data_IF_378864098217
#
_entry.id   IF_378864098217
#
_cell.length_a   1.000
_cell.length_b   1.000
_cell.length_c   1.000
_cell.angle_alpha   90.00
_cell.angle_beta   90.00
_cell.angle_gamma   90.00
#
_symmetry.space_group_name_H-M   'P 1'
#
loop_
_entity.id
_entity.type
_entity.pdbx_description
1 polymer ?
#
# COMPACT_ATOMS: atom_id res chain seq x y z
N UNK A 1 -10.96 -19.50 12.30
CA UNK A 1 -11.40 -17.87 12.29
C UNK A 1 -10.84 -17.57 13.80
N UNK A 2 -9.79 -16.59 13.55
CA UNK A 2 -9.36 -16.28 14.47
C UNK A 2 -9.70 -14.48 14.37
N UNK A 3 -10.37 -14.14 15.34
CA UNK A 3 -11.01 -12.97 15.36
C UNK A 3 -9.95 -12.02 16.50
N UNK A 4 -9.55 -11.25 15.93
CA UNK A 4 -8.49 -10.07 16.61
C UNK A 4 -9.14 -9.59 17.54
N UNK A 5 -9.13 -9.45 18.78
CA UNK A 5 -9.18 -8.42 19.44
C UNK A 5 -9.44 -6.84 19.22
N UNK A 6 -10.02 -6.47 19.02
CA UNK A 6 -9.67 -4.76 18.71
C UNK A 6 -8.93 -4.03 19.60
N UNK A 7 -7.75 -4.05 19.38
CA UNK A 7 -6.45 -4.04 20.93
C UNK A 7 -5.96 -2.45 19.99
N UNK A 8 -5.88 -1.98 18.62
CA UNK A 8 -5.45 -1.14 18.33
C UNK A 8 -6.57 -0.73 17.06
N UNK A 9 -6.56 0.87 16.97
CA UNK A 9 -7.49 1.16 15.78
C UNK A 9 -6.33 1.26 14.32
N UNK A 10 -7.27 0.65 13.47
CA UNK A 10 -6.46 1.50 12.07
C UNK A 10 -5.05 2.29 12.10
N UNK A 11 -4.02 2.01 11.38
CA UNK A 11 -3.33 3.32 10.63
C UNK A 11 -3.16 3.61 9.31
N UNK A 12 -4.52 4.23 8.61
CA UNK A 12 -4.21 3.73 7.52
C UNK A 12 -3.48 4.51 6.88
N UNK A 13 -2.87 5.78 7.05
CA UNK A 13 -2.09 6.58 6.48
C UNK A 13 -0.64 5.82 6.25
N UNK A 14 -0.10 5.17 7.82
CA UNK A 14 0.98 4.13 7.98
C UNK A 14 1.14 2.74 6.56
N UNK A 15 -0.04 2.59 7.06
CA UNK A 15 -0.56 1.03 6.49
C UNK A 15 -0.51 1.61 4.81
N UNK A 16 -1.32 2.06 4.10
CA UNK A 16 -1.43 2.45 2.70
C UNK A 16 0.13 2.78 2.50
N UNK A 17 1.27 3.67 3.06
CA UNK A 17 2.37 3.97 2.87
C UNK A 17 3.35 2.83 2.91
N UNK A 18 2.90 1.71 3.16
CA UNK A 18 3.68 0.52 3.63
C UNK A 18 3.25 -0.76 2.11
N UNK A 19 1.98 -0.86 1.64
CA UNK A 19 1.06 -1.56 1.04
C UNK A 19 2.06 -0.64 -0.30
N UNK A 20 1.88 0.32 -0.46
CA UNK A 20 2.55 1.41 -1.68
C UNK A 20 3.85 0.92 -2.34
N UNK A 21 4.77 0.70 -1.03
CA UNK A 21 5.92 0.42 -1.02
C UNK A 21 6.08 -1.14 -1.59
N UNK A 22 5.14 -2.17 -1.02
CA UNK A 22 5.13 -3.54 -1.32
C UNK A 22 4.70 -3.62 -2.73
N UNK A 23 3.53 -2.50 -3.33
CA UNK A 23 3.08 -2.69 -4.62
C UNK A 23 4.20 -2.23 -5.49
N UNK A 24 5.12 -1.49 -5.10
CA UNK A 24 6.46 -0.72 -6.18
C UNK A 24 7.16 -2.12 -6.59
N UNK A 25 7.57 -3.03 -4.94
CA UNK A 25 8.46 -3.83 -5.04
C UNK A 25 8.31 -5.47 -5.62
N UNK A 26 7.12 -5.70 -5.52
CA UNK A 26 6.05 -6.79 -6.18
C UNK A 26 6.02 -6.25 -8.26
N UNK A 27 5.86 -5.17 -7.95
CA UNK A 27 5.36 -4.75 -9.80
C UNK A 27 7.12 -4.66 -9.98
N UNK A 28 7.77 -4.15 -9.34
CA UNK A 28 9.51 -4.15 -10.14
C UNK A 28 9.78 -5.78 -10.15
N UNK A 29 9.89 -6.77 -9.09
CA UNK A 29 10.25 -8.20 -8.83
C UNK A 29 9.75 -9.36 -9.86
N UNK A 30 8.59 -8.40 -10.44
CA UNK A 30 7.67 -9.11 -11.55
C UNK A 30 8.34 -9.38 -13.58
N UNK A 31 8.96 -7.73 -13.26
CA UNK A 31 9.18 -7.30 -14.27
C UNK A 31 10.55 -7.91 -14.50
N UNK A 32 11.65 -7.46 -13.41
CA UNK A 32 13.01 -7.52 -13.09
C UNK A 32 13.27 -6.32 -13.45
N UNK A 33 13.03 -5.14 -13.14
CA UNK A 33 13.18 -4.03 -13.39
C UNK A 33 12.20 -3.19 -12.48
N UNK A 34 12.94 -1.75 -12.19
CA UNK A 34 12.55 -0.81 -10.98
C UNK A 34 11.43 -0.76 -12.12
N UNK A 35 10.34 -0.49 -11.57
CA UNK A 35 9.09 0.24 -12.30
C UNK A 35 9.37 1.57 -11.94
N UNK A 36 9.98 2.09 -11.23
CA UNK A 36 9.90 3.92 -10.92
C UNK A 36 11.62 4.53 -12.13
N UNK A 37 12.17 3.74 -12.25
CA UNK A 37 13.35 4.28 -13.01
C UNK A 37 13.39 3.53 -14.17
N UNK A 38 13.14 2.01 -14.18
CA UNK A 38 13.61 1.22 -15.46
C UNK A 38 15.12 0.48 -15.29
N UNK A 39 15.28 0.85 -14.23
CA UNK A 39 16.87 -0.03 -14.05
C UNK A 39 16.39 -1.30 -13.79
N UNK A 40 17.47 -2.35 -14.44
CA UNK A 40 17.54 -3.54 -13.88
C UNK A 40 17.69 -3.76 -12.52
N UNK A 41 16.97 -4.86 -12.03
CA UNK A 41 17.37 -4.98 -10.45
C UNK A 41 18.42 -5.61 -10.58
N UNK A 42 19.09 -5.99 -9.19
CA UNK A 42 20.76 -6.56 -9.10
C UNK A 42 19.91 -8.01 -8.63
N UNK A 43 20.92 -8.96 -9.60
CA UNK A 43 20.82 -9.93 -9.45
C UNK A 43 19.67 -10.50 -10.40
N UNK A 44 18.67 -10.16 -11.35
CA UNK A 44 17.94 -10.46 -12.45
C UNK A 44 18.22 -10.30 -14.43
N UNK A 45 19.61 -9.83 -13.68
CA UNK A 45 20.13 -9.25 -15.01
C UNK A 45 20.10 -10.62 -16.19
N UNK A 46 20.03 -11.67 -15.99
CA UNK A 46 20.14 -13.01 -16.96
C UNK A 46 18.73 -13.53 -17.23
N UNK A 47 17.86 -13.50 -15.69
CA UNK A 47 16.34 -14.59 -15.70
C UNK A 47 15.43 -13.62 -16.27
N UNK A 48 15.49 -11.87 -16.13
CA UNK A 48 14.66 -11.01 -16.71
C UNK A 48 13.19 -11.19 -16.30
N UNK A 49 12.80 -12.00 -15.33
CA UNK A 49 11.85 -11.86 -13.89
C UNK A 49 11.94 -12.49 -12.99
N UNK A 50 11.74 -12.21 -11.84
CA UNK A 50 12.49 -12.57 -10.83
C UNK A 50 11.23 -13.48 -9.96
N UNK A 51 10.04 -13.66 -10.59
CA UNK A 51 9.14 -14.47 -9.95
C UNK A 51 8.52 -16.21 -10.46
N UNK A 52 8.63 -16.84 -10.23
CA UNK A 52 7.70 -18.08 -11.17
C UNK A 52 6.68 -18.12 -11.10
N UNK A 53 6.02 -19.11 -11.72
CA UNK A 53 5.04 -19.01 -12.10
C UNK A 53 3.65 -19.25 -10.85
N UNK A 54 4.48 -20.29 -10.59
CA UNK A 54 3.72 -20.83 -9.22
C UNK A 54 3.69 -19.49 -7.99
N UNK A 55 4.84 -18.85 -7.86
CA UNK A 55 5.72 -17.32 -7.04
C UNK A 55 4.53 -16.62 -7.64
N UNK A 56 4.48 -16.33 -8.42
CA UNK A 56 3.02 -15.35 -9.51
C UNK A 56 1.54 -15.06 -8.70
N UNK A 57 1.18 -17.20 -8.83
CA UNK A 57 -0.20 -17.64 -8.60
C UNK A 57 -0.28 -17.13 -7.03
N UNK A 58 1.18 -17.58 -6.08
CA UNK A 58 0.99 -16.81 -4.75
C UNK A 58 0.68 -15.52 -4.40
N UNK A 59 1.17 -14.72 -5.38
CA UNK A 59 1.44 -13.58 -5.12
C UNK A 59 0.24 -12.77 -5.19
N UNK A 60 -0.91 -13.41 -6.41
CA UNK A 60 -1.81 -12.90 -6.79
C UNK A 60 -2.81 -12.98 -5.91
N UNK A 61 -3.07 -14.51 -5.07
CA UNK A 61 -3.77 -14.78 -4.19
C UNK A 61 -3.83 -13.71 -3.19
N UNK A 62 -2.42 -13.45 -2.72
CA UNK A 62 -2.19 -12.99 -1.19
C UNK A 62 -2.69 -10.92 -1.74
N UNK A 63 -2.06 -10.51 -2.37
CA UNK A 63 -2.45 -9.30 -3.52
C UNK A 63 -3.56 -8.83 -3.22
N UNK A 64 -4.95 -10.15 -4.01
CA UNK A 64 -6.12 -9.87 -3.65
C UNK A 64 -6.98 -9.92 -2.40
N UNK A 65 -6.40 -11.14 -1.73
CA UNK A 65 -7.22 -11.29 -0.09
C UNK A 65 -6.54 -10.35 0.56
N UNK A 66 -5.50 -9.63 0.41
CA UNK A 66 -5.29 -8.39 1.41
C UNK A 66 -5.79 -6.82 0.83
N UNK A 67 -6.68 -6.43 -0.25
CA UNK A 67 -7.37 -5.98 -0.69
C UNK A 67 -8.48 -5.81 -0.10
N UNK A 68 -9.38 -7.14 -0.16
CA UNK A 68 -10.22 -7.17 0.74
C UNK A 68 -10.34 -7.08 2.20
N UNK A 69 -9.34 -7.52 2.80
CA UNK A 69 -9.37 -7.03 4.25
C UNK A 69 -9.12 -5.50 4.68
N UNK A 70 -8.02 -4.55 3.34
CA UNK A 70 -8.05 -3.27 3.74
C UNK A 70 -9.35 -2.70 3.45
N UNK A 71 -10.42 -2.82 2.48
CA UNK A 71 -11.19 -2.44 1.84
C UNK A 71 -12.59 -2.66 2.82
N UNK A 72 -12.85 -4.13 3.88
CA UNK A 72 -13.62 -4.47 4.99
C UNK A 72 -12.69 -3.75 6.64
N UNK A 73 -11.34 -3.52 6.88
CA UNK A 73 -11.27 -2.32 7.91
C UNK A 73 -11.54 -1.14 7.65
N UNK A 74 -10.91 -0.35 6.58
CA UNK A 74 -10.72 1.02 6.34
C UNK A 74 -11.69 1.40 5.57
N UNK A 75 -12.25 0.49 4.80
CA UNK A 75 -13.71 1.47 4.55
C UNK A 75 -14.88 1.31 5.01
N UNK A 76 -14.89 0.90 6.18
CA UNK A 76 -16.02 0.77 7.54
C UNK A 76 -15.56 1.86 8.27
N UNK A 77 -14.22 2.34 8.65
CA UNK A 77 -13.71 3.51 9.23
C UNK A 77 -13.63 4.93 8.86
N UNK A 78 -14.28 5.01 8.06
CA UNK A 78 -14.49 5.87 7.51
C UNK A 78 -15.77 7.10 7.42
N UNK A 79 -16.68 5.38 8.30
CA UNK A 79 -18.22 6.16 8.51
C UNK A 79 -18.29 6.31 10.16
N UNK A 80 -17.06 6.25 11.06
CA UNK A 80 -17.10 6.67 12.15
C UNK A 80 -16.04 7.38 12.90
N UNK A 81 -16.08 8.76 12.28
CA UNK A 81 -15.23 9.98 13.27
C UNK A 81 -16.67 11.07 13.01
N UNK A 82 -17.56 11.01 13.88
CA UNK A 82 -18.79 12.06 13.77
C UNK A 82 -19.35 11.65 15.18
N UNK A 83 -18.49 11.78 16.49
CA UNK A 83 -18.77 12.11 18.01
C UNK A 83 -18.00 11.98 19.00
N UNK A 84 -17.13 13.35 19.05
CA UNK A 84 -17.73 13.52 20.75
C UNK A 84 -16.72 15.06 20.63
N UNK A 85 -17.10 16.38 20.58
CA UNK A 85 -16.89 17.52 21.60
C UNK A 85 -16.73 17.50 22.84
N UNK A 86 -15.07 17.59 22.90
CA UNK A 86 -14.55 17.55 24.40
C UNK A 86 -13.49 18.95 25.20
N UNK A 87 -13.84 19.89 24.32
CA UNK A 87 -13.52 21.18 25.16
C UNK A 87 -13.28 21.18 26.53
N UNK A 88 -11.95 21.20 26.63
CA UNK A 88 -11.04 22.07 28.17
C UNK A 88 -10.21 22.84 27.92
N UNK A 89 -9.78 24.09 27.53
CA UNK A 89 -8.70 25.03 27.59
C UNK A 89 -8.16 25.30 29.08
N UNK A 90 -6.76 25.08 29.06
CA UNK A 90 -6.22 26.10 30.28
C UNK A 90 -4.72 26.50 29.89
N UNK A 91 -4.50 27.16 29.71
CA UNK A 91 -3.09 27.87 29.40
C UNK A 91 -2.23 27.27 30.33
N UNK A 92 -0.97 28.05 30.22
CA UNK A 92 -0.35 29.16 30.67
C UNK A 92 1.18 29.48 30.47
N UNK A 93 1.48 30.19 29.72
CA UNK A 93 2.76 31.24 29.41
C UNK A 93 3.73 30.63 29.62
N UNK A 94 4.91 30.74 28.68
CA UNK A 94 6.26 31.71 28.65
C UNK A 94 7.80 30.84 28.76
N UNK A 95 8.75 31.51 28.19
CA UNK A 95 10.08 31.53 28.41
C UNK A 95 11.09 30.38 27.54
N UNK A 96 11.88 31.28 26.56
CA UNK A 96 13.28 31.10 25.58
C UNK A 96 14.38 30.16 25.77
N UNK A 97 14.35 29.49 24.94
CA UNK A 97 16.14 29.98 24.68
C UNK A 97 16.15 29.05 23.62
N UNK A 98 17.17 29.94 22.56
CA UNK A 98 17.70 29.73 21.25
C UNK A 98 18.60 28.46 21.03
N UNK A 99 18.37 27.63 20.17
CA UNK A 99 19.37 26.49 19.90
C UNK A 99 19.57 26.11 18.37
N UNK A 100 19.62 26.08 17.29
CA UNK A 100 20.25 25.12 16.23
C UNK A 100 19.19 24.83 15.16
N UNK A 101 18.84 25.48 13.86
CA UNK A 101 18.10 24.59 12.71
C UNK A 101 18.90 23.51 12.35
N UNK A 102 17.21 21.93 12.97
CA UNK A 102 17.32 21.18 12.15
C UNK A 102 15.98 21.21 11.72
N UNK A 103 15.98 21.21 9.85
CA UNK A 103 14.62 21.35 9.30
C UNK A 103 13.16 20.12 9.82
N UNK A 104 12.89 19.95 10.97
CA UNK A 104 11.33 19.49 11.37
C UNK A 104 10.36 19.35 10.12
N UNK A 105 10.68 18.86 9.36
CA UNK A 105 9.10 19.06 9.12
C UNK A 105 7.99 18.70 9.78
N UNK A 106 7.14 19.89 9.95
CA UNK A 106 6.35 20.05 10.57
C UNK A 106 4.84 19.46 9.65
N UNK A 107 4.39 18.31 9.80
CA UNK A 107 3.14 18.11 9.64
C UNK A 107 2.35 18.51 10.62
N UNK A 108 1.56 19.73 10.34
CA UNK A 108 0.85 20.61 11.12
C UNK A 108 -0.23 21.04 10.28
N UNK A 109 -2.15 20.35 10.30
CA UNK A 109 -2.99 21.12 9.93
C UNK A 109 -4.05 21.22 8.29
N UNK A 110 -4.42 19.54 8.15
CA UNK A 110 -5.77 19.59 7.55
C UNK A 110 -6.36 18.02 8.00
N UNK A 111 -7.14 17.78 8.94
CA UNK A 111 -7.33 16.90 9.38
C UNK A 111 -9.09 16.63 8.59
N UNK A 112 -9.58 17.35 7.96
CA UNK A 112 -10.86 17.21 7.12
C UNK A 112 -10.93 17.01 5.85
N UNK A 113 -9.60 16.78 5.16
CA UNK A 113 -9.55 15.64 4.08
C UNK A 113 -8.51 15.06 4.22
N UNK A 114 -8.84 14.08 5.06
CA UNK A 114 -7.45 12.83 5.37
C UNK A 114 -8.94 11.75 4.92
N UNK A 115 -9.79 11.52 5.04
CA UNK A 115 -10.48 10.50 5.03
C UNK A 115 -11.27 10.65 3.63
N UNK A 116 -11.55 11.42 2.84
CA UNK A 116 -11.51 11.46 1.28
C UNK A 116 -10.26 10.99 0.28
N UNK A 117 -8.77 11.02 0.58
CA UNK A 117 -7.65 10.86 0.43
C UNK A 117 -7.53 9.36 0.66
N UNK A 118 -8.34 8.76 1.99
CA UNK A 118 -7.73 7.57 1.94
C UNK A 118 -8.44 6.99 1.46
N UNK A 119 -10.14 7.15 1.36
CA UNK A 119 -10.85 6.45 0.69
C UNK A 119 -10.68 6.22 -0.97
N UNK A 120 -9.22 7.03 -1.54
CA UNK A 120 -9.18 7.07 -2.70
C UNK A 120 -7.69 5.81 -3.01
N UNK A 121 -6.93 6.09 -2.04
CA UNK A 121 -5.95 4.97 -1.53
C UNK A 121 -6.70 3.56 -1.09
N UNK A 122 -7.22 3.27 -0.65
CA UNK A 122 -8.27 1.95 -0.74
C UNK A 122 -8.25 0.87 -2.00
N UNK A 123 -8.93 2.25 -3.40
CA UNK A 123 -8.86 1.48 -4.22
C UNK A 123 -7.78 0.84 -5.41
N UNK A 124 -6.23 2.11 -5.00
CA UNK A 124 -5.32 2.22 -5.43
C UNK A 124 -4.23 0.77 -4.53
N UNK A 125 -4.31 -0.42 -3.56
CA UNK A 125 -3.64 -1.03 -2.56
C UNK A 125 -3.11 -2.21 -3.83
N UNK A 126 -2.65 -2.15 -4.02
CA UNK A 126 -1.83 -3.37 -5.00
C UNK A 126 -2.26 -3.33 -6.73
N UNK A 127 -2.41 -2.32 -7.10
CA UNK A 127 -2.83 -1.93 -8.05
C UNK A 127 -1.57 -2.14 -9.15
N UNK A 128 -0.73 -1.84 -9.28
CA UNK A 128 0.55 -2.05 -10.21
C UNK A 128 0.86 -3.89 -10.12
N UNK A 129 1.10 -4.36 -9.42
CA UNK A 129 1.45 -5.48 -8.93
C UNK A 129 0.05 -6.56 -9.97
N UNK A 130 -1.12 -6.32 -9.35
CA UNK A 130 -2.39 -6.74 -9.91
C UNK A 130 -2.07 -6.76 -11.29
N UNK A 131 -2.10 -5.63 -12.09
CA UNK A 131 -2.17 -5.56 -13.66
C UNK A 131 -0.73 -6.22 -14.43
N UNK A 132 0.34 -6.10 -13.59
CA UNK A 132 1.51 -7.23 -13.76
C UNK A 132 1.35 -8.18 -14.05
N UNK A 133 0.26 -8.95 -12.57
CA UNK A 133 0.34 -10.57 -12.45
C UNK A 133 -0.38 -11.33 -13.37
N UNK A 134 -1.88 -10.52 -14.15
CA UNK A 134 -2.66 -10.35 -15.10
C UNK A 134 -1.93 -10.76 -16.06
N UNK A 135 -1.15 -9.27 -16.85
CA UNK A 135 -0.96 -9.91 -17.69
C UNK A 135 0.82 -10.81 -17.87
N UNK A 136 1.48 -11.14 -17.42
CA UNK A 136 2.12 -11.86 -16.81
C UNK A 136 1.88 -13.67 -16.81
N UNK A 137 0.80 -13.56 -15.86
CA UNK A 137 -0.11 -14.78 -15.86
C UNK A 137 -1.00 -15.11 -17.41
N UNK A 138 -1.31 -14.36 -17.85
CA UNK A 138 -2.00 -14.76 -19.11
C UNK A 138 -1.09 -14.79 -20.58
N UNK A 139 -0.07 -14.24 -20.48
CA UNK A 139 0.98 -14.38 -21.28
C UNK A 139 1.09 -15.77 -21.13
N UNK A 140 1.64 -16.14 -20.22
CA UNK A 140 1.30 -17.81 -19.70
C UNK A 140 0.74 -19.05 -20.09
N UNK A 141 -0.28 -18.41 -20.82
CA UNK A 141 -1.95 -19.34 -21.39
C UNK A 141 -2.38 -18.90 -23.14
N UNK A 142 -1.97 -17.78 -23.25
CA UNK A 142 -1.94 -17.78 -24.59
C UNK A 142 -1.42 -18.74 -26.03
N UNK A 143 0.17 -19.53 -25.48
CA UNK A 143 0.95 -20.64 -26.61
C UNK A 143 0.26 -21.82 -26.28
N UNK A 144 -0.56 -22.06 -25.24
CA UNK A 144 -1.02 -23.35 -25.44
C UNK A 144 -2.25 -24.04 -25.98
N UNK A 145 -2.69 -22.77 -26.74
CA UNK A 145 -4.08 -23.26 -27.71
C UNK A 145 -3.39 -23.18 -29.34
N UNK A 146 -2.33 -23.46 -29.59
CA UNK A 146 -1.66 -23.33 -31.44
C UNK A 146 -0.94 -25.14 -31.61
N UNK A 147 -0.52 -25.60 -30.87
CA UNK A 147 0.07 -27.08 -30.64
C UNK A 147 -1.07 -27.96 -30.55
N UNK A 148 -2.00 -28.24 -31.50
CA UNK A 148 -2.77 -28.87 -32.36
C UNK A 148 -3.42 -29.26 -33.30
N UNK A 149 -3.40 -29.55 -34.48
CA UNK A 149 -3.38 -29.47 -35.48
C UNK A 149 -2.51 -29.64 -37.00
#
# INVERSE_FOLDING_TARGET
VSTYLPAFPAAPGATFGLLGKMDHAFASLLVGRDVGSGEVLPGLEEEGNGMSRTDMVRCKSIVEQTRVVVVEVMGREGEVEDEDEGSMAAGTEDDTTDGERDTQVGWDEDDEDESALHNMDVAKVYENTIVRLDEALNRGTAYDVGASG
#
